data_IF_938683144877
#
_entry.id   IF_938683144877
#
_cell.length_a   1.000
_cell.length_b   1.000
_cell.length_c   1.000
_cell.angle_alpha   90.00
_cell.angle_beta   90.00
_cell.angle_gamma   90.00
#
_symmetry.space_group_name_H-M   'P 1'
#
loop_
_entity.id
_entity.type
_entity.pdbx_description
1 polymer ?
#
# COMPACT_ATOMS: atom_id res chain seq x y z
N UNK A 1 66.35 9.08 15.52
CA UNK A 1 64.75 9.49 15.39
C UNK A 1 63.64 8.95 14.20
N UNK A 2 64.36 9.00 12.85
CA UNK A 2 63.71 8.89 11.72
C UNK A 2 63.52 7.13 11.62
N UNK A 3 63.99 6.39 12.35
CA UNK A 3 63.97 4.99 12.09
C UNK A 3 63.02 4.54 13.10
N UNK A 4 62.97 5.06 14.66
CA UNK A 4 61.92 4.35 15.06
C UNK A 4 60.28 5.03 14.75
N UNK A 5 59.98 6.00 14.27
CA UNK A 5 58.85 6.44 13.90
C UNK A 5 58.70 5.33 12.75
N UNK A 6 59.19 5.25 11.76
CA UNK A 6 59.23 4.19 10.86
C UNK A 6 58.68 2.24 11.27
N UNK A 7 58.98 2.02 12.51
CA UNK A 7 58.77 1.18 12.99
C UNK A 7 57.49 1.17 14.17
N UNK A 8 57.25 2.10 14.31
CA UNK A 8 55.93 2.68 15.32
C UNK A 8 54.85 2.57 13.79
N UNK A 9 55.29 3.24 12.83
CA UNK A 9 54.14 3.33 11.85
C UNK A 9 53.92 1.59 11.08
N UNK A 10 55.10 0.65 11.34
CA UNK A 10 54.31 -0.56 10.56
C UNK A 10 53.84 -1.72 12.03
N UNK A 11 54.22 -0.75 13.11
CA UNK A 11 53.40 -1.64 14.19
C UNK A 11 51.89 -1.34 14.41
N UNK A 12 51.97 -0.42 13.96
CA UNK A 12 50.25 0.43 14.16
C UNK A 12 49.35 0.10 12.90
N UNK A 13 49.66 -0.29 11.61
CA UNK A 13 49.44 -0.58 10.82
C UNK A 13 48.35 -1.80 10.31
N UNK A 14 48.67 -2.80 11.22
CA UNK A 14 48.02 -4.46 11.61
C UNK A 14 46.47 -4.07 12.41
N UNK A 15 46.61 -2.29 13.55
CA UNK A 15 45.68 -2.30 13.86
C UNK A 15 44.17 -1.75 13.69
N UNK A 16 44.88 -0.84 12.19
CA UNK A 16 43.95 -0.70 11.48
C UNK A 16 43.18 -1.13 10.13
N UNK A 17 43.76 -2.68 10.05
CA UNK A 17 43.11 -3.82 9.37
C UNK A 17 42.09 -4.83 10.36
N UNK A 18 42.57 -4.50 11.39
CA UNK A 18 41.57 -5.49 12.16
C UNK A 18 39.98 -4.83 12.58
N UNK A 19 39.65 -3.76 12.00
CA UNK A 19 38.22 -2.88 12.36
C UNK A 19 37.47 -3.36 11.25
N UNK A 20 37.70 -4.53 10.51
CA UNK A 20 36.71 -5.18 9.78
C UNK A 20 36.24 -6.51 10.36
N UNK A 21 36.17 -6.78 11.65
CA UNK A 21 36.01 -8.13 11.79
C UNK A 21 34.91 -8.62 12.51
N UNK A 22 33.41 -7.45 12.51
CA UNK A 22 32.19 -7.48 12.77
C UNK A 22 31.38 -7.55 11.31
N UNK A 23 31.90 -8.47 10.52
CA UNK A 23 31.02 -8.40 9.13
C UNK A 23 30.67 -9.99 9.29
N UNK A 24 29.19 -10.05 9.22
CA UNK A 24 28.14 -11.02 9.15
C UNK A 24 28.58 -11.26 7.00
N UNK A 25 29.05 -12.43 6.97
CA UNK A 25 29.45 -12.64 5.32
C UNK A 25 27.64 -12.48 4.73
N UNK A 26 27.43 -12.60 3.35
CA UNK A 26 26.60 -12.69 2.65
C UNK A 26 26.04 -14.27 2.61
N UNK A 27 26.38 -14.79 2.67
CA UNK A 27 26.40 -16.40 2.86
C UNK A 27 25.34 -16.56 4.02
N UNK A 28 25.64 -16.33 5.41
CA UNK A 28 25.07 -16.24 6.83
C UNK A 28 23.70 -15.48 6.37
N UNK A 29 23.30 -14.45 5.72
CA UNK A 29 22.09 -13.80 6.25
C UNK A 29 20.91 -14.90 5.31
N UNK A 30 19.94 -14.67 5.49
CA UNK A 30 18.27 -14.46 5.50
C UNK A 30 17.83 -13.48 4.55
N UNK A 31 17.96 -13.12 3.30
CA UNK A 31 17.50 -11.65 2.79
C UNK A 31 15.90 -11.69 2.95
N UNK A 32 15.15 -11.00 3.80
CA UNK A 32 13.87 -11.46 3.79
C UNK A 32 13.06 -10.12 2.75
N UNK A 33 11.98 -10.70 2.23
CA UNK A 33 11.59 -10.02 0.59
C UNK A 33 10.16 -9.00 0.94
N UNK A 34 9.72 -9.99 2.28
CA UNK A 34 8.15 -9.66 2.45
C UNK A 34 7.93 -9.87 4.02
N UNK A 35 7.14 -9.38 4.53
CA UNK A 35 6.83 -9.52 5.97
C UNK A 35 5.09 -9.49 6.18
N UNK A 36 4.68 -10.41 7.03
CA UNK A 36 2.99 -10.23 7.09
C UNK A 36 2.79 -10.43 8.82
N UNK A 37 2.09 -9.37 9.01
CA UNK A 37 1.33 -9.75 10.54
C UNK A 37 -0.44 -10.41 10.35
N UNK A 38 -0.35 -11.19 11.29
CA UNK A 38 -1.88 -11.32 11.42
C UNK A 38 -1.65 -11.59 13.00
N UNK A 39 -2.95 -11.28 13.46
CA UNK A 39 -3.77 -12.12 14.82
C UNK A 39 -3.35 -13.87 14.77
N UNK A 40 -2.81 -13.86 15.86
CA UNK A 40 -2.02 -15.28 16.14
C UNK A 40 -3.42 -15.97 15.81
N UNK A 41 -4.85 -15.82 15.87
CA UNK A 41 -6.10 -16.92 15.34
C UNK A 41 -7.01 -16.54 14.46
N UNK A 42 -5.95 -15.76 13.62
CA UNK A 42 -6.84 -15.49 12.20
C UNK A 42 -7.01 -16.86 11.47
N UNK A 43 -8.34 -16.84 10.62
CA UNK A 43 -8.21 -17.79 9.97
C UNK A 43 -7.72 -17.80 8.29
N UNK A 44 -6.79 -18.64 8.33
CA UNK A 44 -6.24 -18.86 6.44
C UNK A 44 -7.18 -18.55 5.90
N UNK A 45 -7.37 -18.30 4.59
CA UNK A 45 -8.46 -18.60 3.12
C UNK A 45 -7.63 -19.85 2.75
N UNK A 46 -6.30 -20.05 1.76
CA UNK A 46 -5.68 -20.65 1.81
C UNK A 46 -5.51 -21.62 2.42
N UNK A 47 -6.46 -22.93 2.08
CA UNK A 47 -6.23 -23.93 2.35
C UNK A 47 -5.48 -25.05 1.95
N UNK A 48 -4.37 -24.90 2.90
CA UNK A 48 -3.34 -25.62 2.33
C UNK A 48 -3.54 -27.21 2.85
N UNK A 49 -4.39 -27.47 3.49
CA UNK A 49 -4.52 -28.79 3.54
C UNK A 49 -5.28 -29.75 2.47
N UNK A 50 -5.90 -28.94 2.12
CA UNK A 50 -7.11 -29.59 0.78
C UNK A 50 -6.18 -30.00 -0.81
N UNK A 51 -5.79 -31.31 -0.78
CA UNK A 51 -5.40 -31.25 -2.32
C UNK A 51 -6.32 -31.15 -3.29
N UNK A 52 -5.54 -30.29 -3.86
CA UNK A 52 -6.34 -29.57 -5.49
C UNK A 52 -6.26 -30.77 -6.20
N UNK A 53 -7.41 -31.55 -6.85
CA UNK A 53 -7.54 -32.06 -8.15
C UNK A 53 -6.42 -31.76 -8.99
N UNK A 54 -5.24 -33.22 -9.05
CA UNK A 54 -4.51 -33.62 -10.12
C UNK A 54 -4.52 -33.46 -11.24
N UNK A 55 -4.21 -31.88 -11.67
CA UNK A 55 -3.94 -31.42 -12.96
C UNK A 55 -3.20 -30.43 -13.16
N UNK A 56 -1.75 -30.84 -13.05
CA UNK A 56 -0.64 -30.37 -13.46
C UNK A 56 0.23 -29.10 -12.28
N UNK A 57 -0.02 -29.34 -11.26
CA UNK A 57 1.21 -29.27 -10.04
C UNK A 57 2.28 -29.40 -10.12
N UNK A 58 3.37 -28.47 -10.72
CA UNK A 58 4.76 -28.95 -10.97
C UNK A 58 5.13 -29.45 -9.16
N UNK A 59 6.00 -30.06 -9.49
CA UNK A 59 7.10 -30.99 -8.05
C UNK A 59 7.65 -30.01 -7.05
N UNK A 60 7.89 -28.81 -7.56
CA UNK A 60 7.94 -27.42 -6.75
C UNK A 60 6.91 -26.74 -5.80
N UNK A 61 5.45 -26.85 -6.51
CA UNK A 61 4.09 -26.87 -5.37
C UNK A 61 4.05 -27.93 -4.41
N UNK A 62 3.97 -29.07 -5.13
CA UNK A 62 4.14 -30.31 -3.76
C UNK A 62 5.08 -29.88 -2.93
N UNK A 63 6.22 -30.09 -3.34
CA UNK A 63 7.56 -29.52 -2.25
C UNK A 63 7.59 -28.65 -1.46
N UNK A 64 6.50 -27.20 -1.81
CA UNK A 64 6.59 -26.18 -1.10
C UNK A 64 5.18 -26.38 -0.02
N UNK A 65 4.01 -27.40 -0.59
CA UNK A 65 2.83 -27.53 0.51
C UNK A 65 3.56 -28.33 1.28
N UNK A 66 4.43 -29.44 0.97
CA UNK A 66 4.50 -30.09 1.99
C UNK A 66 5.88 -29.73 3.02
N UNK A 67 6.74 -28.64 2.53
CA UNK A 67 7.59 -27.94 3.69
C UNK A 67 6.80 -27.16 4.18
N UNK A 68 5.66 -26.35 3.77
CA UNK A 68 4.68 -25.49 4.49
C UNK A 68 4.08 -26.11 5.59
N UNK A 69 3.19 -27.51 5.45
CA UNK A 69 2.48 -28.28 6.53
C UNK A 69 3.60 -28.48 7.49
N UNK A 70 4.45 -28.71 6.89
CA UNK A 70 5.75 -29.10 8.46
C UNK A 70 6.18 -28.11 9.46
N UNK A 71 5.91 -26.65 8.59
CA UNK A 71 6.04 -25.54 9.48
C UNK A 71 4.78 -24.75 10.46
N UNK A 72 4.25 -25.46 9.82
CA UNK A 72 2.57 -24.67 10.64
C UNK A 72 2.10 -25.99 11.55
N UNK A 73 2.40 -27.15 11.49
CA UNK A 73 2.18 -28.04 12.48
C UNK A 73 3.14 -28.18 13.96
N UNK A 74 4.09 -27.28 13.87
CA UNK A 74 4.81 -27.66 15.16
C UNK A 74 4.80 -26.17 16.36
N UNK A 75 4.11 -25.13 15.27
CA UNK A 75 3.62 -24.30 16.42
C UNK A 75 2.40 -23.42 17.13
N UNK A 76 1.65 -24.71 17.03
CA UNK A 76 0.31 -24.48 17.10
C UNK A 76 -0.11 -24.49 18.84
N UNK A 77 0.72 -24.48 19.30
CA UNK A 77 0.59 -25.14 20.41
C UNK A 77 0.53 -23.88 22.04
N UNK A 78 0.20 -22.42 21.72
CA UNK A 78 0.25 -21.60 22.43
C UNK A 78 -1.11 -20.69 22.69
N UNK A 79 -2.58 -20.88 22.51
CA UNK A 79 -3.52 -19.92 22.66
C UNK A 79 -3.74 -18.91 23.11
N UNK A 80 -2.70 -18.41 23.45
CA UNK A 80 -2.21 -17.13 24.28
C UNK A 80 -1.14 -16.68 23.36
N UNK A 81 -1.12 -16.58 22.69
CA UNK A 81 -0.05 -15.60 21.31
C UNK A 81 -1.62 -14.45 20.70
N UNK A 82 -0.39 -13.20 20.68
CA UNK A 82 -1.54 -12.23 19.97
C UNK A 82 -1.17 -11.90 18.39
N UNK A 83 0.04 -12.51 18.22
CA UNK A 83 0.00 -12.00 16.52
C UNK A 83 1.27 -13.46 16.01
N UNK A 84 0.47 -13.71 14.72
CA UNK A 84 1.80 -14.18 14.18
C UNK A 84 2.27 -13.82 12.93
N UNK A 85 3.84 -14.08 12.84
CA UNK A 85 4.54 -13.34 11.73
C UNK A 85 5.16 -14.27 10.78
N UNK A 86 4.97 -13.49 9.75
CA UNK A 86 5.21 -14.29 8.42
C UNK A 86 6.55 -13.78 7.55
N UNK A 87 7.37 -14.52 7.27
CA UNK A 87 8.87 -13.79 6.95
C UNK A 87 9.08 -14.58 5.24
N UNK A 88 8.99 -14.33 4.56
CA UNK A 88 9.45 -14.02 3.16
C UNK A 88 10.55 -14.28 3.27
N UNK A 89 11.94 -15.31 3.32
CA UNK A 89 13.30 -15.63 2.96
C UNK A 89 13.21 -15.87 1.19
N UNK A 90 14.42 -14.95 0.71
CA UNK A 90 14.91 -15.43 -0.42
C UNK A 90 16.12 -16.11 -0.62
N UNK A 91 15.72 -17.39 -1.43
CA UNK A 91 16.77 -18.16 -1.82
C UNK A 91 17.49 -17.83 -3.14
N UNK A 92 18.64 -17.69 -3.26
CA UNK A 92 19.33 -16.90 -4.47
C UNK A 92 19.37 -18.45 -5.36
N UNK A 93 19.81 -19.71 -5.07
CA UNK A 93 20.22 -20.84 -5.83
C UNK A 93 18.55 -20.56 -6.46
N UNK A 94 17.58 -20.52 -5.78
CA UNK A 94 16.74 -21.06 -7.02
C UNK A 94 16.07 -19.82 -8.11
N UNK A 95 16.45 -18.40 -7.81
CA UNK A 95 16.56 -17.33 -8.89
C UNK A 95 17.20 -17.58 -10.31
N UNK A 96 18.45 -18.54 -10.33
CA UNK A 96 19.12 -18.34 -11.69
C UNK A 96 18.38 -19.89 -12.28
N UNK A 97 17.85 -20.24 -11.86
CA UNK A 97 17.42 -21.88 -12.90
C UNK A 97 15.89 -21.53 -13.50
N UNK A 98 15.98 -22.10 -14.95
CA UNK A 98 14.84 -22.04 -15.72
C UNK A 98 14.25 -22.83 -15.22
N UNK A 99 13.17 -22.77 -15.62
CA UNK A 99 11.84 -23.83 -15.44
C UNK A 99 11.70 -25.05 -16.12
N UNK A 100 12.41 -25.16 -16.83
CA UNK A 100 12.56 -26.30 -18.03
C UNK A 100 14.07 -27.19 -17.86
N UNK A 101 14.78 -27.37 -16.88
CA UNK A 101 15.89 -28.47 -16.30
C UNK A 101 15.15 -29.58 -15.29
N UNK A 102 14.73 -30.39 -16.16
CA UNK A 102 14.53 -31.81 -15.49
C UNK A 102 14.75 -32.36 -14.24
N UNK A 103 15.98 -31.27 -13.65
CA UNK A 103 16.65 -31.58 -12.50
C UNK A 103 15.64 -30.93 -11.16
N UNK A 104 15.97 -31.70 -9.97
CA UNK A 104 15.55 -31.03 -8.62
C UNK A 104 15.85 -29.33 -8.59
N UNK A 105 14.31 -28.71 -8.59
CA UNK A 105 14.86 -26.88 -8.97
C UNK A 105 14.45 -26.92 -7.45
N UNK A 106 15.33 -25.98 -6.89
CA UNK A 106 15.30 -25.36 -5.55
C UNK A 106 14.43 -24.20 -5.56
N UNK A 107 13.16 -23.83 -4.73
CA UNK A 107 12.97 -22.92 -4.84
C UNK A 107 13.15 -21.14 -4.63
N UNK A 108 12.71 -20.25 -5.31
CA UNK A 108 13.52 -18.78 -5.26
C UNK A 108 12.69 -18.11 -4.03
N UNK A 109 12.05 -18.38 -3.06
CA UNK A 109 11.89 -18.07 -1.73
C UNK A 109 11.38 -19.37 -0.96
N UNK A 110 11.50 -18.94 0.79
CA UNK A 110 10.50 -19.49 1.80
C UNK A 110 10.18 -19.01 2.72
N UNK A 111 8.84 -19.47 2.72
CA UNK A 111 8.02 -18.50 4.40
C UNK A 111 8.39 -19.34 5.57
N UNK A 112 8.58 -18.47 6.78
CA UNK A 112 8.42 -18.97 7.71
C UNK A 112 7.59 -18.20 8.00
N UNK A 113 6.80 -18.92 9.44
CA UNK A 113 5.74 -18.24 10.38
C UNK A 113 6.17 -18.83 11.80
N UNK A 114 5.76 -17.79 12.84
CA UNK A 114 6.01 -17.84 14.34
C UNK A 114 4.86 -17.28 14.72
N UNK A 115 4.19 -17.84 16.08
CA UNK A 115 3.09 -17.19 16.93
C UNK A 115 3.84 -16.80 17.87
N UNK A 116 3.43 -15.49 18.42
CA UNK A 116 4.22 -14.72 19.56
C UNK A 116 3.63 -13.75 20.15
N UNK A 117 3.77 -13.13 21.35
CA UNK A 117 3.60 -12.19 21.94
C UNK A 117 4.31 -10.71 21.30
N UNK A 118 5.46 -10.63 20.54
CA UNK A 118 6.35 -10.01 20.28
C UNK A 118 7.31 -9.94 18.65
N UNK A 119 6.96 -8.93 17.79
CA UNK A 119 7.90 -9.36 16.78
C UNK A 119 8.88 -9.22 17.04
N UNK A 120 9.89 -8.85 18.18
CA UNK A 120 11.27 -9.43 18.37
C UNK A 120 11.90 -10.95 18.66
N UNK A 121 10.59 -11.60 19.79
CA UNK A 121 11.03 -12.65 19.94
C UNK A 121 10.55 -13.62 18.91
N UNK A 122 9.49 -13.27 18.00
CA UNK A 122 9.04 -14.33 16.91
C UNK A 122 10.70 -14.49 15.62
N UNK A 123 10.95 -13.45 15.73
CA UNK A 123 12.14 -12.94 14.55
C UNK A 123 13.43 -13.54 15.30
N UNK A 124 13.92 -13.83 16.69
CA UNK A 124 14.99 -14.76 17.23
C UNK A 124 14.42 -15.69 17.25
N UNK A 125 12.97 -16.92 17.38
CA UNK A 125 12.79 -17.88 16.89
C UNK A 125 12.76 -18.16 15.58
N UNK A 126 12.02 -17.86 15.09
CA UNK A 126 12.54 -17.98 13.34
C UNK A 126 14.29 -17.76 12.63
N UNK A 127 15.17 -17.27 13.44
CA UNK A 127 16.40 -17.49 13.24
C UNK A 127 17.00 -18.93 13.76
N UNK A 128 16.31 -19.37 14.98
CA UNK A 128 16.64 -20.80 15.04
C UNK A 128 16.41 -21.56 13.86
N UNK A 129 15.20 -21.16 12.96
CA UNK A 129 14.67 -22.38 12.14
C UNK A 129 15.95 -22.44 10.96
N UNK A 130 15.91 -20.72 10.46
CA UNK A 130 15.76 -20.53 9.57
C UNK A 130 17.51 -20.64 9.34
N UNK A 131 18.80 -21.20 10.27
CA UNK A 131 19.61 -21.22 10.34
C UNK A 131 20.46 -20.06 9.20
N UNK A 132 20.22 -18.85 9.25
CA UNK A 132 20.61 -17.58 8.96
C UNK A 132 20.06 -16.69 10.06
N UNK A 133 20.58 -15.50 9.83
CA UNK A 133 20.50 -14.19 10.28
C UNK A 133 19.83 -13.48 9.59
N UNK A 134 18.39 -13.23 9.99
CA UNK A 134 17.24 -12.51 9.16
C UNK A 134 17.90 -10.85 8.91
N UNK A 135 17.67 -10.83 7.63
CA UNK A 135 18.08 -9.45 6.88
C UNK A 135 17.16 -8.46 6.29
N UNK A 136 16.73 -7.52 6.51
CA UNK A 136 15.89 -6.95 5.90
C UNK A 136 16.37 -5.55 5.23
N UNK A 137 17.46 -5.68 4.61
CA UNK A 137 17.52 -4.74 3.60
C UNK A 137 17.00 -4.59 2.57
N UNK A 138 16.77 -6.26 2.23
CA UNK A 138 15.83 -6.20 0.70
C UNK A 138 14.88 -6.22 0.87
N UNK A 139 13.89 -5.87 2.24
CA UNK A 139 12.59 -5.93 2.06
C UNK A 139 11.91 -5.05 1.39
N UNK A 140 10.60 -6.07 0.87
CA UNK A 140 10.13 -4.39 -0.28
C UNK A 140 9.17 -4.30 0.17
N UNK A 141 7.81 -5.35 1.08
CA UNK A 141 6.31 -5.40 1.47
C UNK A 141 6.16 -5.62 3.00
N UNK A 142 5.50 -4.81 3.79
CA UNK A 142 5.00 -5.67 5.16
C UNK A 142 3.73 -4.83 4.77
N UNK A 143 2.81 -6.36 5.19
CA UNK A 143 1.99 -6.68 5.18
C UNK A 143 1.36 -7.11 6.33
N UNK A 144 -0.13 -5.83 7.10
CA UNK A 144 -0.90 -6.38 8.50
C UNK A 144 -2.56 -7.02 8.09
N UNK A 145 -3.06 -7.96 8.34
CA UNK A 145 -4.36 -8.18 7.95
C UNK A 145 -5.41 -6.84 8.45
N UNK A 146 -6.34 -6.92 7.63
CA UNK A 146 -7.54 -5.76 8.38
C UNK A 146 -7.68 -6.56 9.56
N UNK A 147 -7.56 -7.43 10.34
CA UNK A 147 -7.75 -7.40 11.89
C UNK A 147 -7.01 -7.12 12.48
N UNK A 148 -5.68 -7.23 12.21
CA UNK A 148 -4.48 -6.07 12.77
C UNK A 148 -4.99 -4.80 12.74
N UNK A 149 -4.95 -4.56 11.98
CA UNK A 149 -4.92 -3.16 11.07
C UNK A 149 -6.47 -2.23 12.04
N UNK A 150 -7.61 -3.11 12.19
CA UNK A 150 -8.67 -1.92 12.94
C UNK A 150 -8.71 -2.68 14.31
N UNK A 151 -7.85 -3.07 14.90
CA UNK A 151 -7.40 -3.26 16.23
C UNK A 151 -6.80 -1.72 16.60
N UNK A 152 -7.71 -0.97 17.70
CA UNK A 152 -7.16 -0.03 18.47
C UNK A 152 -5.82 -0.23 18.82
N UNK A 153 -4.52 1.03 18.77
CA UNK A 153 -3.20 1.41 18.88
C UNK A 153 -2.43 0.11 17.97
N UNK A 154 -2.63 -1.01 17.91
CA UNK A 154 -1.86 -2.21 16.93
C UNK A 154 -1.15 -1.77 16.15
N UNK A 155 -1.97 -0.97 15.10
CA UNK A 155 -1.38 -0.44 14.01
C UNK A 155 0.13 -0.07 13.98
N UNK A 156 -0.05 1.23 15.06
CA UNK A 156 0.46 1.93 15.25
C UNK A 156 2.01 1.64 16.25
N UNK A 157 1.64 0.72 16.99
CA UNK A 157 2.90 -0.10 18.14
C UNK A 157 3.68 -0.69 17.08
N UNK A 158 3.02 -1.70 16.18
CA UNK A 158 3.81 -2.76 14.92
C UNK A 158 4.62 -1.79 14.52
N UNK A 159 3.90 -0.57 13.17
CA UNK A 159 5.23 0.20 12.82
C UNK A 159 6.63 0.83 13.69
N UNK A 160 5.77 1.16 14.72
CA UNK A 160 7.23 1.74 15.29
C UNK A 160 8.21 0.49 15.34
N UNK A 161 8.01 -0.52 15.68
CA UNK A 161 9.11 -1.48 15.78
C UNK A 161 9.77 -1.43 14.38
N UNK A 162 8.98 -1.23 13.33
CA UNK A 162 9.84 -1.79 12.43
C UNK A 162 10.00 -0.42 11.69
N UNK A 163 10.27 0.81 12.30
CA UNK A 163 10.41 1.85 12.02
C UNK A 163 12.11 2.31 12.74
N UNK A 164 11.80 1.33 13.89
CA UNK A 164 13.15 1.54 14.73
C UNK A 164 14.20 0.39 13.83
N UNK A 165 13.85 -0.55 13.42
CA UNK A 165 15.07 -1.27 12.75
C UNK A 165 15.99 -0.30 11.86
N UNK A 166 17.01 -0.48 12.12
CA UNK A 166 18.51 0.80 11.70
C UNK A 166 18.54 -0.36 10.52
N UNK A 167 18.41 -1.33 9.71
CA UNK A 167 18.52 -2.08 8.73
C UNK A 167 17.18 -1.82 7.70
N UNK A 168 16.37 -1.49 8.23
CA UNK A 168 14.80 -1.49 7.09
C UNK A 168 14.60 0.12 6.36
N UNK A 169 14.49 -0.35 5.24
CA UNK A 169 14.69 0.96 4.03
C UNK A 169 13.60 1.54 4.22
N UNK A 170 13.34 3.56 4.23
CA UNK A 170 11.71 3.86 4.46
C UNK A 170 11.27 3.29 3.17
N UNK A 171 11.73 3.27 1.99
CA UNK A 171 11.10 2.85 0.71
C UNK A 171 9.94 1.91 0.87
N UNK A 172 10.34 0.79 1.89
CA UNK A 172 9.25 -0.28 2.06
C UNK A 172 8.12 -0.22 2.12
N UNK A 173 7.27 -0.60 1.07
CA UNK A 173 6.01 -0.67 1.13
C UNK A 173 5.01 -0.85 1.93
N UNK A 174 4.19 -0.67 2.30
CA UNK A 174 2.98 -0.86 3.06
C UNK A 174 1.61 -0.96 2.66
N UNK A 175 0.95 -2.02 2.77
CA UNK A 175 -0.56 -2.56 2.24
C UNK A 175 -1.17 -3.01 3.77
N UNK A 176 -2.24 -3.24 3.88
CA UNK A 176 -3.53 -3.84 4.64
C UNK A 176 -4.16 -5.02 3.57
N UNK A 177 -4.08 -6.19 4.10
CA UNK A 177 -4.67 -6.56 3.38
C UNK A 177 -5.57 -7.27 3.56
N UNK A 178 -7.03 -7.82 3.29
CA UNK A 178 -8.53 -8.06 3.39
C UNK A 178 -8.52 -9.18 4.80
N UNK A 179 -7.72 -10.18 4.21
CA UNK A 179 -7.77 -11.32 4.86
C UNK A 179 -6.75 -11.75 5.78
N UNK A 180 -5.77 -13.04 5.86
CA UNK A 180 -5.02 -13.60 6.64
C UNK A 180 -3.96 -12.54 5.53
N UNK A 181 -3.06 -11.92 6.16
CA UNK A 181 -1.68 -10.97 5.10
C UNK A 181 -0.72 -12.41 5.31
N UNK A 182 -0.42 -13.67 5.65
CA UNK A 182 0.60 -14.14 5.15
C UNK A 182 0.15 -15.27 4.21
N UNK A 183 -1.31 -15.53 3.57
CA UNK A 183 -1.38 -15.92 2.73
C UNK A 183 -0.53 -15.26 1.20
N UNK A 184 -0.58 -14.05 1.30
CA UNK A 184 -0.42 -13.28 0.38
C UNK A 184 1.16 -13.30 0.02
N UNK A 185 2.19 -13.58 0.71
CA UNK A 185 3.51 -14.23 0.94
C UNK A 185 3.20 -15.95 0.17
N UNK A 186 2.29 -16.66 0.39
CA UNK A 186 2.44 -17.99 -0.38
C UNK A 186 1.66 -17.80 -1.27
N UNK A 187 1.22 -17.21 -2.09
CA UNK A 187 0.64 -16.61 -3.51
C UNK A 187 1.86 -16.85 -4.92
N UNK A 188 1.57 -17.70 -6.24
CA UNK A 188 2.65 -18.41 -7.15
C UNK A 188 2.45 -17.44 -8.35
N UNK A 189 2.75 -15.76 -8.27
CA UNK A 189 2.64 -14.96 -9.78
C UNK A 189 3.29 -15.16 -10.83
N UNK A 190 3.00 -15.43 -11.62
CA UNK A 190 3.18 -15.86 -13.12
C UNK A 190 4.32 -14.92 -13.90
N UNK A 191 4.51 -13.53 -13.35
CA UNK A 191 5.52 -12.71 -13.68
C UNK A 191 6.68 -12.50 -12.93
N UNK A 192 6.30 -13.18 -11.82
CA UNK A 192 7.55 -12.57 -10.54
C UNK A 192 7.56 -14.08 -9.73
N UNK A 193 8.86 -14.57 -9.67
CA UNK A 193 9.37 -15.33 -9.05
C UNK A 193 9.01 -15.15 -7.25
N UNK A 194 9.17 -14.10 -6.69
CA UNK A 194 8.95 -13.73 -5.60
C UNK A 194 8.06 -12.80 -5.11
N UNK A 195 6.71 -13.18 -4.21
CA UNK A 195 5.96 -12.50 -4.17
C UNK A 195 6.05 -11.31 -3.34
N UNK A 196 6.79 -11.24 -2.40
CA UNK A 196 6.73 -10.39 -1.71
C UNK A 196 7.32 -8.79 -2.97
N UNK A 197 7.75 -9.18 -4.03
CA UNK A 197 8.76 -8.50 -5.09
C UNK A 197 7.22 -7.60 -5.93
N UNK A 198 6.48 -8.81 -6.37
CA UNK A 198 5.43 -8.81 -6.94
C UNK A 198 4.67 -8.12 -6.50
N UNK A 199 4.33 -7.93 -5.26
CA UNK A 199 2.84 -7.21 -4.53
C UNK A 199 3.59 -5.87 -4.35
N UNK A 200 4.79 -5.36 -4.05
CA UNK A 200 5.54 -4.19 -4.06
C UNK A 200 5.50 -3.43 -5.72
N UNK A 201 5.75 -4.59 -6.64
CA UNK A 201 5.45 -3.88 -7.63
C UNK A 201 3.85 -3.35 -7.78
N UNK A 202 2.94 -4.57 -7.77
CA UNK A 202 1.72 -4.41 -7.62
C UNK A 202 1.62 -2.75 -7.41
N UNK A 203 1.99 -2.23 -5.93
CA UNK A 203 1.28 -1.11 -5.03
C UNK A 203 2.08 0.01 -5.87
N UNK A 204 3.24 0.32 -6.90
CA UNK A 204 3.59 0.83 -7.40
C UNK A 204 2.95 1.23 -8.82
N UNK A 205 1.73 0.58 -9.22
CA UNK A 205 1.40 1.04 -10.11
C UNK A 205 0.14 1.90 -10.18
N UNK A 206 0.04 3.00 -11.18
CA UNK A 206 0.01 4.66 -11.00
C UNK A 206 -1.35 4.53 -12.13
N UNK A 207 -1.55 3.56 -12.74
CA UNK A 207 -2.04 3.82 -13.97
C UNK A 207 -4.12 3.51 -14.01
N UNK A 208 -4.44 3.40 -12.29
CA UNK A 208 -6.12 3.51 -11.96
C UNK A 208 -6.06 4.80 -11.25
N UNK A 209 -7.24 5.30 -11.39
CA UNK A 209 -7.47 6.06 -10.24
C UNK A 209 -8.20 5.50 -9.12
N UNK A 210 -8.41 4.14 -9.23
CA UNK A 210 -8.90 3.54 -7.61
C UNK A 210 -7.72 3.11 -7.02
N UNK A 211 -6.15 3.24 -7.39
CA UNK A 211 -5.33 3.16 -6.60
C UNK A 211 -4.32 4.33 -6.37
N UNK A 212 -4.32 4.54 -5.04
CA UNK A 212 -3.69 5.31 -4.65
C UNK A 212 -2.00 5.72 -4.71
N UNK A 213 -1.44 6.86 -4.31
CA UNK A 213 0.21 6.48 -4.57
C UNK A 213 0.71 5.54 -3.62
N UNK A 214 1.97 5.08 -3.79
CA UNK A 214 2.32 4.46 -3.18
C UNK A 214 2.72 4.59 -1.85
N UNK A 215 2.20 4.12 -0.97
CA UNK A 215 2.19 3.97 0.79
C UNK A 215 3.87 3.16 1.42
N UNK A 216 4.64 4.08 1.75
CA UNK A 216 6.04 3.58 2.68
C UNK A 216 6.27 3.77 3.70
N UNK A 217 7.02 2.75 4.17
CA UNK A 217 7.18 2.75 6.21
C UNK A 217 7.65 4.55 6.69
N UNK A 218 8.70 4.88 5.55
CA UNK A 218 8.94 6.54 5.81
C UNK A 218 7.88 7.54 5.73
N UNK A 219 6.80 7.42 4.78
CA UNK A 219 5.49 8.08 4.49
C UNK A 219 4.66 8.03 5.60
N UNK A 220 4.45 6.89 6.18
CA UNK A 220 3.90 6.23 7.65
C UNK A 220 4.59 7.13 8.83
N UNK A 221 5.70 6.83 8.99
CA UNK A 221 6.47 7.36 10.22
C UNK A 221 5.86 8.92 10.04
N UNK A 222 6.10 9.78 9.25
CA UNK A 222 5.55 11.36 8.92
C UNK A 222 4.39 11.50 9.69
N UNK A 223 3.60 10.67 9.00
CA UNK A 223 2.67 10.67 9.31
C UNK A 223 1.86 10.48 10.25
N UNK A 224 1.90 9.59 11.17
CA UNK A 224 1.92 8.96 12.67
C UNK A 224 2.56 10.15 13.55
N UNK A 225 3.59 10.49 13.49
CA UNK A 225 4.79 11.42 13.76
C UNK A 225 3.48 13.06 13.62
N UNK A 226 3.19 13.62 12.87
CA UNK A 226 2.50 14.68 13.09
C UNK A 226 0.93 14.17 13.07
N UNK A 227 0.45 13.12 13.83
CA UNK A 227 -0.54 13.16 14.30
C UNK A 227 -2.11 13.34 13.25
N UNK A 228 -1.25 12.52 11.59
CA UNK A 228 -2.49 12.83 10.67
C UNK A 228 -3.19 11.70 10.03
N UNK A 229 -4.51 11.48 9.99
CA UNK A 229 -4.81 10.30 9.36
C UNK A 229 -4.53 10.09 7.72
N UNK A 230 -4.35 8.96 7.50
CA UNK A 230 -4.00 8.55 6.24
C UNK A 230 -4.72 7.43 5.86
N UNK A 231 -4.81 6.97 4.21
CA UNK A 231 -4.99 6.18 3.29
C UNK A 231 -4.36 5.19 2.92
N UNK A 232 -4.25 3.69 3.78
CA UNK A 232 -3.61 2.34 3.27
C UNK A 232 -3.95 1.73 1.77
N UNK A 233 -3.35 1.29 1.00
CA UNK A 233 -4.07 0.49 0.29
C UNK A 233 -4.35 -1.05 0.93
N UNK A 234 -5.50 -1.33 0.13
CA UNK A 234 -5.58 -2.73 0.77
C UNK A 234 -5.88 -3.80 -0.41
N UNK A 235 -5.03 -4.95 -0.67
CA UNK A 235 -5.61 -5.90 -1.30
C UNK A 235 -6.09 -7.05 -1.03
N UNK A 236 -6.30 -8.19 -2.05
CA UNK A 236 -7.18 -9.40 -1.90
C UNK A 236 -6.57 -10.31 -2.76
N UNK A 237 -7.08 -11.50 -2.27
CA UNK A 237 -6.26 -12.79 -3.36
C UNK A 237 -7.47 -12.72 -3.87
N UNK A 238 -7.53 -13.24 -5.08
CA UNK A 238 -8.11 -13.81 -6.10
C UNK A 238 -8.35 -14.78 -6.15
N UNK A 239 -7.22 -15.38 -6.30
CA UNK A 239 -6.82 -17.03 -6.81
C UNK A 239 -5.05 -16.71 -6.59
N UNK A 240 -4.42 -18.53 -6.56
CA UNK A 240 -3.04 -18.49 -6.12
C UNK A 240 -2.52 -17.76 -6.52
N UNK A 241 -2.46 -17.31 -7.77
CA UNK A 241 -1.49 -16.52 -8.72
C UNK A 241 -1.64 -14.81 -9.07
N UNK A 242 -3.03 -14.47 -8.69
CA UNK A 242 -3.69 -13.22 -8.48
C UNK A 242 -4.19 -12.43 -7.21
N UNK A 243 -3.29 -11.49 -7.01
CA UNK A 243 -4.11 -10.19 -6.24
C UNK A 243 -4.50 -9.25 -7.02
N UNK A 244 -5.90 -8.27 -6.33
CA UNK A 244 -6.32 -7.38 -7.18
C UNK A 244 -5.87 -6.53 -5.88
N UNK A 245 -5.72 -4.97 -6.30
CA UNK A 245 -5.84 -3.81 -5.41
C UNK A 245 -7.35 -3.60 -5.25
N UNK A 246 -8.14 -3.58 -3.87
CA UNK A 246 -9.38 -3.68 -3.86
C UNK A 246 -9.46 -1.79 -3.43
N UNK A 247 -8.72 -1.14 -3.24
CA UNK A 247 -9.11 0.28 -2.61
C UNK A 247 -7.90 0.51 -1.53
N UNK A 248 -9.03 1.79 -0.68
CA UNK A 248 -8.19 2.37 0.66
C UNK A 248 -8.82 2.22 1.68
N UNK A 249 -8.10 1.28 2.56
CA UNK A 249 -8.10 1.42 3.85
C UNK A 249 -8.21 2.82 4.83
N UNK A 250 -9.13 3.32 5.64
CA UNK A 250 -8.91 4.53 5.94
C UNK A 250 -8.24 4.77 7.75
N UNK A 251 -6.86 4.78 7.55
CA UNK A 251 -6.27 5.11 9.16
C UNK A 251 -6.69 6.23 9.97
N UNK A 252 -7.39 6.30 11.01
CA UNK A 252 -7.95 7.49 12.13
C UNK A 252 -6.56 7.77 13.12
N UNK A 253 -6.14 9.08 13.03
CA UNK A 253 -5.11 9.20 14.00
C UNK A 253 -5.12 9.72 15.30
N UNK A 254 -6.75 9.75 15.34
CA UNK A 254 -7.80 9.89 16.57
C UNK A 254 -7.80 9.02 17.06
N UNK A 255 -8.33 7.73 16.79
CA UNK A 255 -8.68 6.36 17.12
C UNK A 255 -7.64 5.39 17.21
N UNK A 256 -6.48 5.55 16.63
CA UNK A 256 -5.18 4.99 15.94
C UNK A 256 -5.40 3.75 15.65
N UNK A 257 -6.21 3.62 14.49
CA UNK A 257 -7.01 2.44 13.96
C UNK A 257 -7.57 2.34 12.52
N UNK A 258 -8.26 1.59 11.45
CA UNK A 258 -8.17 1.50 10.27
C UNK A 258 -10.30 1.67 10.73
N UNK A 259 -11.02 2.89 10.36
CA UNK A 259 -12.06 2.54 10.32
C UNK A 259 -13.12 2.48 9.47
N UNK A 260 -12.70 2.32 8.42
CA UNK A 260 -12.95 1.80 6.99
C UNK A 260 -12.81 2.01 5.63
N UNK A 261 -13.27 1.64 4.64
CA UNK A 261 -12.25 1.47 3.46
C UNK A 261 -13.24 2.10 2.24
N UNK A 262 -12.84 2.66 1.41
CA UNK A 262 -12.94 3.13 0.30
C UNK A 262 -12.42 2.15 -1.09
N UNK A 263 -13.43 2.37 -1.54
CA UNK A 263 -13.42 1.48 -3.21
C UNK A 263 -13.76 1.99 -4.50
N UNK A 264 -13.33 1.28 -5.26
CA UNK A 264 -14.49 1.93 -6.36
C UNK A 264 -14.27 3.00 -6.62
N UNK A 265 -15.43 3.76 -6.92
CA UNK A 265 -15.61 5.41 -7.14
C UNK A 265 -15.35 5.92 -5.78
N UNK A 266 -15.50 5.18 -5.00
CA UNK A 266 -15.15 6.14 -3.96
C UNK A 266 -13.85 6.21 -3.40
N UNK A 267 -13.02 5.16 -4.19
CA UNK A 267 -11.76 5.47 -4.17
C UNK A 267 -10.91 6.12 -5.10
N UNK A 268 -11.87 6.40 -6.26
CA UNK A 268 -11.66 7.39 -7.33
C UNK A 268 -11.53 9.07 -6.78
N UNK A 269 -12.82 9.24 -6.09
CA UNK A 269 -12.97 10.54 -5.41
C UNK A 269 -12.00 11.26 -4.86
N UNK A 270 -11.76 9.88 -3.81
CA UNK A 270 -10.72 10.95 -2.99
C UNK A 270 -8.97 10.95 -3.76
N UNK A 271 -8.94 10.38 -4.66
CA UNK A 271 -7.98 10.72 -5.75
C UNK A 271 -7.81 11.87 -6.49
N UNK A 272 -9.10 12.36 -7.15
CA UNK A 272 -9.20 13.69 -7.65
C UNK A 272 -9.22 14.65 -6.78
N UNK A 273 -9.77 14.16 -5.30
CA UNK A 273 -9.04 15.53 -4.59
C UNK A 273 -7.55 16.11 -4.30
N UNK A 274 -6.75 14.57 -4.16
CA UNK A 274 -5.64 14.27 -3.29
C UNK A 274 -4.60 14.19 -4.47
N UNK A 275 -5.09 13.87 -5.76
CA UNK A 275 -3.68 13.13 -6.83
C UNK A 275 -3.00 14.29 -7.46
N UNK A 276 -2.01 14.12 -7.76
CA UNK A 276 -0.93 15.00 -8.41
C UNK A 276 -0.55 13.92 -9.36
N UNK A 277 -1.05 13.74 -10.80
CA UNK A 277 0.01 12.63 -12.04
C UNK A 277 -0.74 11.59 -11.83
N UNK A 278 -1.81 11.22 -11.48
CA UNK A 278 -2.65 10.07 -11.46
C UNK A 278 -3.11 9.68 -12.69
N UNK A 279 -3.50 8.65 -13.21
CA UNK A 279 -3.71 7.80 -14.67
C UNK A 279 -5.20 7.67 -14.18
N UNK A 280 -6.31 7.35 -15.46
CA UNK A 280 -6.92 6.12 -14.57
C UNK A 280 -8.48 6.53 -15.77
N UNK A 281 -9.35 5.73 -16.07
CA UNK A 281 -10.66 5.77 -16.95
C UNK A 281 -11.56 6.05 -15.97
N UNK A 282 -12.85 6.77 -16.58
CA UNK A 282 -14.30 7.24 -16.30
C UNK A 282 -14.79 7.14 -17.28
N UNK A 283 -15.95 5.71 -17.42
CA UNK A 283 -16.91 5.74 -18.24
C UNK A 283 -17.95 6.61 -18.25
N UNK A 284 -18.80 6.88 -19.23
CA UNK A 284 -19.85 7.74 -19.70
C UNK A 284 -20.67 7.34 -20.27
N UNK A 285 -21.86 7.10 -20.17
CA UNK A 285 -22.80 6.74 -20.77
C UNK A 285 -23.87 8.05 -20.79
N UNK A 286 -23.53 8.62 -22.65
CA UNK A 286 -24.49 9.88 -23.23
C UNK A 286 -25.30 9.41 -24.35
N UNK A 287 -26.37 9.69 -24.05
CA UNK A 287 -27.31 9.25 -24.87
C UNK A 287 -27.72 7.83 -25.84
N UNK A 288 -27.40 6.68 -24.59
CA UNK A 288 -27.20 5.23 -25.38
C UNK A 288 -25.56 5.47 -26.06
N UNK A 289 -24.52 6.45 -25.84
CA UNK A 289 -23.21 6.21 -26.27
C UNK A 289 -22.66 5.60 -24.78
N UNK A 290 -21.34 4.66 -25.14
CA UNK A 290 -20.50 4.43 -23.81
C UNK A 290 -19.69 5.11 -24.70
N UNK A 291 -19.20 5.72 -23.41
CA UNK A 291 -17.72 6.84 -23.92
C UNK A 291 -17.07 6.72 -22.61
N UNK A 292 -15.56 5.98 -22.69
CA UNK A 292 -14.78 6.11 -22.24
C UNK A 292 -13.43 6.55 -21.52
N UNK A 293 -13.34 7.66 -20.85
CA UNK A 293 -11.97 8.94 -20.86
C UNK A 293 -11.29 8.53 -19.99
N UNK A 294 -9.95 8.99 -21.11
CA UNK A 294 -8.84 8.99 -19.95
C UNK A 294 -8.23 10.03 -19.48
N UNK A 295 -8.05 9.43 -18.07
CA UNK A 295 -7.85 10.99 -17.39
C UNK A 295 -6.37 10.86 -17.30
N UNK A 296 -5.82 11.80 -18.06
CA UNK A 296 -4.28 12.47 -18.51
C UNK A 296 -3.75 13.11 -17.28
N UNK A 297 -4.42 13.94 -16.60
CA UNK A 297 -3.94 14.73 -15.44
C UNK A 297 -5.35 15.42 -14.39
N UNK A 298 -4.78 15.55 -13.39
CA UNK A 298 -5.50 16.14 -12.12
C UNK A 298 -5.14 17.02 -11.28
N UNK A 299 -5.28 18.07 -11.31
CA UNK A 299 -5.14 19.27 -10.44
C UNK A 299 -5.61 19.70 -9.52
N UNK A 300 -5.73 19.59 -8.38
CA UNK A 300 -6.51 20.08 -6.99
C UNK A 300 -6.12 21.43 -6.45
N UNK A 301 -7.31 21.89 -5.66
CA UNK A 301 -6.42 23.27 -5.01
C UNK A 301 -7.48 23.68 -4.02
N UNK A 302 -6.96 23.28 -2.67
CA UNK A 302 -8.16 23.59 -1.62
C UNK A 302 -8.23 25.12 -1.27
N UNK A 303 -9.06 25.78 -1.27
CA UNK A 303 -9.27 27.05 -0.30
C UNK A 303 -10.09 27.43 0.98
N UNK A 304 -9.31 28.04 1.96
CA UNK A 304 -10.58 28.08 3.21
C UNK A 304 -11.14 29.90 2.72
N UNK A 305 -12.72 29.69 2.57
CA UNK A 305 -13.58 30.82 2.26
C UNK A 305 -14.15 31.52 3.54
N UNK A 306 -14.65 30.76 4.40
CA UNK A 306 -15.06 31.24 6.04
C UNK A 306 -14.07 30.84 6.69
N UNK A 307 -13.82 30.97 7.70
CA UNK A 307 -12.72 31.23 8.93
C UNK A 307 -13.47 31.08 9.70
N UNK A 308 -14.63 31.31 10.10
CA UNK A 308 -15.25 31.18 11.25
C UNK A 308 -15.24 29.81 11.81
N UNK A 309 -14.62 29.52 12.90
CA UNK A 309 -14.79 27.94 13.26
C UNK A 309 -15.99 27.27 13.60
N UNK A 310 -17.34 27.76 13.94
CA UNK A 310 -18.48 27.23 13.95
C UNK A 310 -19.01 27.35 12.61
N UNK A 311 -18.79 27.67 11.36
CA UNK A 311 -19.19 27.56 10.00
C UNK A 311 -18.16 27.57 9.24
N UNK A 312 -17.08 26.45 8.97
CA UNK A 312 -15.61 26.44 8.18
C UNK A 312 -16.13 25.98 6.79
N UNK A 313 -15.69 26.86 5.85
CA UNK A 313 -16.37 26.20 4.28
C UNK A 313 -14.83 26.47 3.57
N UNK A 314 -14.77 25.50 3.02
CA UNK A 314 -13.64 24.86 2.10
C UNK A 314 -14.57 25.08 0.76
N UNK A 315 -13.25 25.50 -0.32
CA UNK A 315 -13.94 25.28 -1.86
C UNK A 315 -12.35 24.25 -2.55
N UNK A 316 -12.87 23.11 -3.08
CA UNK A 316 -12.25 21.85 -3.53
C UNK A 316 -12.04 22.40 -5.06
N UNK A 317 -11.22 22.94 -5.95
CA UNK A 317 -11.40 23.46 -7.34
C UNK A 317 -10.62 21.89 -7.67
N UNK A 318 -11.10 21.70 -8.67
CA UNK A 318 -10.72 20.41 -9.55
C UNK A 318 -10.37 20.61 -10.88
N UNK A 319 -9.35 20.53 -11.65
CA UNK A 319 -9.02 21.00 -12.64
C UNK A 319 -8.48 19.13 -13.83
N UNK A 320 -9.03 18.97 -14.28
CA UNK A 320 -9.27 17.80 -15.00
C UNK A 320 -8.98 17.53 -16.78
N UNK A 321 -8.37 17.17 -17.16
CA UNK A 321 -7.48 17.15 -18.67
C UNK A 321 -7.56 15.48 -18.86
N UNK A 322 -8.45 15.22 -19.76
CA UNK A 322 -8.85 14.18 -20.34
C UNK A 322 -8.91 13.81 -21.94
N UNK A 323 -8.50 12.51 -22.39
CA UNK A 323 -8.92 12.09 -23.79
C UNK A 323 -9.87 11.25 -23.82
N UNK A 324 -9.90 10.94 -24.85
CA UNK A 324 -11.17 9.77 -25.43
C UNK A 324 -10.51 8.45 -25.50
N UNK A 325 -10.66 7.35 -25.00
CA UNK A 325 -9.80 6.17 -25.13
C UNK A 325 -10.62 5.43 -25.91
N UNK A 326 -11.74 5.56 -25.76
CA UNK A 326 -13.27 4.33 -26.30
C UNK A 326 -14.23 4.99 -26.51
N UNK A 327 -14.85 4.75 -27.43
CA UNK A 327 -16.15 5.21 -27.96
C UNK A 327 -17.52 4.12 -28.39
N UNK A 328 -18.44 3.56 -27.98
CA UNK A 328 -19.47 2.75 -28.70
C UNK A 328 -20.71 3.69 -28.92
N UNK A 329 -20.97 3.48 -30.32
CA UNK A 329 -22.51 4.30 -30.72
C UNK A 329 -21.78 5.34 -31.55
N UNK A 330 -23.09 6.03 -32.03
CA UNK A 330 -22.66 7.12 -33.08
C UNK A 330 -22.47 8.43 -32.97
N UNK A 331 -21.97 8.44 -31.60
CA UNK A 331 -21.53 10.04 -31.30
C UNK A 331 -20.46 10.95 -31.97
N UNK A 332 -21.30 11.42 -32.65
CA UNK A 332 -19.75 12.59 -33.40
C UNK A 332 -19.46 13.67 -32.18
N UNK A 333 -18.29 13.23 -32.04
CA UNK A 333 -17.53 13.97 -31.08
C UNK A 333 -17.12 15.22 -31.70
N UNK A 334 -16.89 15.05 -32.92
CA UNK A 334 -16.18 17.07 -34.01
C UNK A 334 -17.60 17.73 -33.77
N UNK A 335 -18.67 17.21 -33.55
CA UNK A 335 -19.99 18.25 -32.84
C UNK A 335 -19.63 18.97 -31.78
N UNK A 336 -20.03 20.53 -31.51
CA UNK A 336 -19.51 21.18 -30.26
C UNK A 336 -20.44 21.02 -29.54
N UNK A 337 -21.97 20.79 -29.68
CA UNK A 337 -22.86 20.43 -28.60
C UNK A 337 -22.29 19.15 -28.20
N UNK A 338 -22.25 18.09 -28.93
CA UNK A 338 -21.76 16.80 -27.90
C UNK A 338 -20.97 16.54 -27.02
N UNK A 339 -19.20 17.49 -27.78
CA UNK A 339 -18.03 17.84 -27.00
C UNK A 339 -18.85 17.87 -25.65
N UNK A 340 -19.34 19.33 -25.78
CA UNK A 340 -19.30 20.42 -24.46
C UNK A 340 -21.03 19.60 -23.49
N UNK A 341 -21.59 18.52 -23.91
CA UNK A 341 -22.20 17.33 -23.78
C UNK A 341 -21.32 16.54 -22.44
N UNK A 342 -21.10 15.67 -23.25
CA UNK A 342 -19.46 14.92 -22.93
C UNK A 342 -18.54 15.85 -21.61
N UNK A 343 -18.15 16.47 -22.01
CA UNK A 343 -17.56 17.60 -21.14
C UNK A 343 -18.44 17.85 -19.44
N UNK A 344 -19.32 17.65 -20.02
CA UNK A 344 -20.78 18.52 -18.23
C UNK A 344 -20.77 17.10 -18.00
N UNK A 345 -21.14 15.73 -18.54
CA UNK A 345 -21.01 15.05 -18.26
C UNK A 345 -19.87 14.06 -17.36
N UNK A 346 -18.92 14.27 -18.41
CA UNK A 346 -17.71 14.25 -17.02
C UNK A 346 -17.53 15.10 -16.03
N UNK A 347 -17.56 16.54 -15.86
CA UNK A 347 -17.99 16.89 -14.82
C UNK A 347 -18.72 16.78 -13.51
N UNK A 348 -20.14 16.63 -14.10
CA UNK A 348 -21.22 16.34 -13.40
C UNK A 348 -20.64 14.56 -12.42
N UNK A 349 -19.97 13.92 -13.14
CA UNK A 349 -19.54 12.49 -12.57
C UNK A 349 -18.61 12.77 -11.89
N UNK A 350 -17.44 13.25 -12.31
CA UNK A 350 -16.03 13.62 -11.27
C UNK A 350 -16.87 14.38 -9.75
N UNK A 351 -17.94 15.02 -9.76
CA UNK A 351 -18.63 15.66 -8.47
C UNK A 351 -19.56 14.81 -7.77
N UNK A 352 -20.24 13.86 -8.52
CA UNK A 352 -20.91 12.70 -7.74
C UNK A 352 -19.95 11.73 -6.88
N UNK A 353 -18.44 11.78 -7.64
CA UNK A 353 -17.85 10.65 -7.23
C UNK A 353 -17.28 11.56 -5.47
N UNK A 354 -16.64 13.04 -5.98
CA UNK A 354 -15.36 13.26 -4.87
C UNK A 354 -16.82 13.64 -3.88
N UNK A 355 -18.04 14.24 -3.89
CA UNK A 355 -19.04 14.68 -2.67
C UNK A 355 -19.62 13.24 -2.20
N UNK A 356 -19.91 12.14 -3.01
CA UNK A 356 -20.14 10.93 -1.91
C UNK A 356 -19.06 10.59 -1.89
N UNK A 357 -17.50 10.90 -1.64
CA UNK A 357 -16.64 10.56 -1.13
C UNK A 357 -16.51 11.17 0.56
N UNK A 358 -16.77 12.31 0.20
CA UNK A 358 -16.70 13.57 1.26
C UNK A 358 -17.61 13.56 2.32
N UNK A 359 -19.04 12.78 2.16
CA UNK A 359 -20.08 12.43 2.28
C UNK A 359 -19.12 11.26 3.68
N UNK A 360 -18.96 10.50 3.36
CA UNK A 360 -18.52 9.17 3.32
C UNK A 360 -17.25 9.18 4.78
N UNK A 361 -16.69 10.37 4.43
CA UNK A 361 -15.05 10.74 4.81
C UNK A 361 -15.48 11.61 6.10
N UNK A 362 -16.89 12.68 6.14
CA UNK A 362 -17.25 13.39 6.88
C UNK A 362 -18.35 12.66 7.86
N UNK A 363 -19.27 12.36 7.68
CA UNK A 363 -20.07 11.43 8.14
C UNK A 363 -20.28 10.30 8.74
N UNK A 364 -19.57 9.53 7.97
CA UNK A 364 -19.48 7.98 8.63
C UNK A 364 -18.42 7.53 9.44
N UNK A 365 -16.50 8.17 8.80
CA UNK A 365 -15.64 7.79 9.47
C UNK A 365 -15.06 8.61 10.39
N UNK A 366 -15.67 10.20 10.07
CA UNK A 366 -15.32 11.06 10.90
C UNK A 366 -13.80 11.36 10.62
N UNK A 367 -13.50 11.36 9.21
CA UNK A 367 -11.66 11.21 9.19
C UNK A 367 -11.26 12.04 8.01
N UNK A 368 -10.44 13.30 8.22
CA UNK A 368 -9.57 13.94 7.18
C UNK A 368 -8.91 13.49 6.42
N UNK A 369 -9.08 12.74 5.23
CA UNK A 369 -8.52 12.39 4.12
C UNK A 369 -8.53 13.46 2.73
N UNK A 370 -8.76 14.60 3.02
CA UNK A 370 -8.67 15.76 1.79
C UNK A 370 -7.80 16.64 2.07
N UNK A 371 -7.05 16.47 3.60
CA UNK A 371 -5.86 17.45 3.68
C UNK A 371 -6.24 18.91 4.14
N UNK A 372 -7.19 19.14 4.36
CA UNK A 372 -8.16 20.24 4.56
C UNK A 372 -6.91 20.93 6.21
N UNK A 373 -6.59 19.74 6.57
CA UNK A 373 -5.82 19.97 8.20
C UNK A 373 -4.69 20.57 7.67
N UNK A 374 -4.31 20.09 6.76
CA UNK A 374 -2.56 20.76 6.19
C UNK A 374 -2.82 21.78 5.06
N UNK A 375 -4.04 21.84 5.04
CA UNK A 375 -4.60 23.74 4.20
C UNK A 375 -4.19 24.42 5.33
N UNK A 376 -4.93 24.49 6.56
CA UNK A 376 -4.82 25.11 7.61
C UNK A 376 -3.89 25.01 8.89
N UNK A 377 -2.95 24.13 8.88
CA UNK A 377 -1.79 23.99 9.00
C UNK A 377 -0.98 24.91 8.29
N UNK A 378 -0.79 24.76 7.21
CA UNK A 378 0.56 25.74 6.33
C UNK A 378 -0.21 27.35 6.08
N UNK A 379 -2.00 27.33 5.38
CA UNK A 379 -1.96 28.76 5.55
C UNK A 379 -2.73 29.24 6.48
N UNK A 380 -3.28 28.83 7.45
CA UNK A 380 -3.99 29.50 8.37
C UNK A 380 -3.68 29.17 9.66
N UNK A 381 -2.17 29.12 10.17
CA UNK A 381 -2.01 28.14 11.23
C UNK A 381 -2.93 29.48 12.61
N UNK A 382 -3.01 30.35 13.08
CA UNK A 382 -3.46 31.17 13.79
C UNK A 382 -5.00 30.29 14.17
N UNK A 383 -5.82 29.89 13.47
CA UNK A 383 -7.30 29.40 13.30
C UNK A 383 -7.16 27.86 13.65
N UNK A 384 -5.97 26.97 13.14
CA UNK A 384 -5.76 25.70 12.76
C UNK A 384 -5.17 25.01 14.71
N UNK A 385 -4.09 26.07 15.05
CA UNK A 385 -4.34 26.32 16.70
C UNK A 385 -5.09 26.02 17.48
N UNK A 386 -6.13 26.43 17.21
CA UNK A 386 -7.80 26.46 18.21
C UNK A 386 -7.98 25.28 18.03
N UNK A 387 -7.91 24.74 17.07
CA UNK A 387 -9.06 23.64 16.56
C UNK A 387 -8.86 22.51 16.49
N UNK A 388 -6.86 22.25 16.35
CA UNK A 388 -6.42 21.09 16.17
C UNK A 388 -7.44 19.90 16.74
N UNK A 389 -7.16 20.02 18.00
CA UNK A 389 -7.55 18.56 19.20
C UNK A 389 -8.83 18.57 19.07
N UNK A 390 -9.58 19.16 18.02
CA UNK A 390 -10.98 18.56 17.80
C UNK A 390 -11.08 18.10 16.76
N UNK A 391 -10.08 18.66 15.94
CA UNK A 391 -10.51 18.07 14.47
C UNK A 391 -11.20 17.03 14.06
N UNK A 392 -10.98 15.88 14.82
CA UNK A 392 -11.37 14.71 13.97
C UNK A 392 -11.94 13.94 15.49
N UNK A 393 -11.74 14.42 16.46
CA UNK A 393 -12.57 13.98 17.58
C UNK A 393 -13.09 14.94 18.22
N UNK A 394 -13.60 15.37 19.52
CA UNK A 394 -14.19 16.09 20.25
C UNK A 394 -15.25 17.24 20.11
N UNK A 395 -15.35 18.28 19.22
CA UNK A 395 -16.19 19.40 18.75
C UNK A 395 -15.98 19.07 16.98
N UNK A 396 -15.32 17.59 16.71
CA UNK A 396 -15.49 17.55 15.04
C UNK A 396 -15.82 18.40 14.02
N UNK A 397 -14.74 19.42 13.89
CA UNK A 397 -14.63 20.49 13.13
C UNK A 397 -14.78 19.90 11.78
N UNK A 398 -14.24 19.10 11.55
CA UNK A 398 -14.02 18.04 10.37
C UNK A 398 -14.85 17.96 9.22
N UNK A 399 -16.15 17.14 10.60
CA UNK A 399 -17.06 16.89 10.07
C UNK A 399 -17.87 17.58 9.56
N UNK A 400 -18.07 18.77 10.57
CA UNK A 400 -18.98 20.40 10.16
C UNK A 400 -19.05 20.94 9.25
N UNK A 401 -17.51 21.21 8.69
CA UNK A 401 -17.53 21.80 7.74
C UNK A 401 -18.38 21.73 6.52
N UNK A 402 -18.19 23.10 5.96
CA UNK A 402 -18.60 22.60 4.42
C UNK A 402 -17.84 22.44 3.72
N UNK A 403 -17.89 21.46 2.68
CA UNK A 403 -17.02 21.53 1.55
C UNK A 403 -17.71 21.58 0.00
N UNK A 404 -17.43 22.79 -0.33
CA UNK A 404 -17.95 22.99 -1.72
C UNK A 404 -16.86 22.31 -2.80
N UNK A 405 -17.33 21.39 -3.98
CA UNK A 405 -16.68 20.85 -5.10
C UNK A 405 -16.63 21.70 -6.65
N UNK A 406 -15.76 22.47 -6.95
CA UNK A 406 -15.80 22.66 -8.46
C UNK A 406 -15.02 22.16 -9.23
N UNK A 407 -15.59 21.64 -10.21
CA UNK A 407 -14.89 21.03 -11.45
C UNK A 407 -14.80 21.65 -12.60
N UNK A 408 -13.83 21.41 -13.36
CA UNK A 408 -13.28 22.40 -14.40
C UNK A 408 -12.50 20.72 -15.72
N UNK A 409 -13.48 20.38 -16.69
CA UNK A 409 -12.64 19.51 -17.48
C UNK A 409 -12.34 20.45 -18.59
N UNK A 410 -10.96 19.31 -19.28
CA UNK A 410 -10.98 20.11 -20.82
C UNK A 410 -10.34 18.32 -21.23
N UNK A 411 -11.36 18.47 -22.13
CA UNK A 411 -11.15 16.93 -23.08
C UNK A 411 -10.07 17.15 -24.21
N UNK A 412 -9.22 16.81 -24.71
CA UNK A 412 -8.36 16.77 -25.82
C UNK A 412 -9.11 15.88 -26.98
N UNK A 413 -9.22 16.90 -28.23
CA UNK A 413 -9.90 16.00 -29.31
C UNK A 413 -8.95 15.16 -30.00
N UNK A 414 -9.22 14.06 -30.54
CA UNK A 414 -8.69 13.14 -30.76
C UNK A 414 -7.88 13.28 -32.35
N UNK A 415 -6.65 13.34 -32.31
CA UNK A 415 -5.68 14.17 -33.64
C UNK A 415 -5.90 13.45 -34.87
N UNK A 416 -6.49 12.32 -35.03
CA UNK A 416 -6.72 11.76 -36.52
C UNK A 416 -7.87 10.73 -36.42
N UNK A 417 -8.46 10.40 -35.62
CA UNK A 417 -9.75 9.48 -35.77
C UNK A 417 -10.88 10.40 -35.83
N UNK A 418 -11.62 10.57 -37.09
CA UNK A 418 -12.71 11.33 -36.99
C UNK A 418 -14.35 10.98 -36.98
N UNK A 419 -14.35 9.29 -36.87
CA UNK A 419 -15.42 8.29 -36.62
C UNK A 419 -15.29 7.41 -36.33
N UNK A 420 -15.63 6.96 -35.30
CA UNK A 420 -16.14 5.36 -34.99
C UNK A 420 -16.95 4.99 -36.02
N UNK A 421 -16.99 3.74 -37.20
CA UNK A 421 -17.87 3.53 -37.78
C UNK A 421 -19.07 2.69 -37.60
#
# INVERSE_FOLDING_TARGET
>A
MKKIKGFIFLLLSPLLLAACWDKIEVEERGFVSGIAIDLANSPSKLDINEPTPDQGETRLQQDQKIFNRNLDEDNLQNENNKFKLTQQLIVPSGLGQAQNSGGNTVPAFRNLSQTGDTIIEMNRDMIKQAGRITNVTHLNVVLFSEAVATAENVFEDLMDIFLREKEMLRSVKVAITKDHAGDYLYILPQNEKIPGMYIAKLLENKSNLEIAQPLTAGNIQALLLSKKSFAIPILNIVDITTINYTGLSIYNAEKNKVVGILTGDDAKGLNFINSKDQTGTVNINLNNNDVTLEVLKVNSKISLKNNDKKHLKFNIKINVEAGIAEQYGSLNIMNEDHYNELKKALEKEIIQMTTKTISILQKDVQTDLLGLNTHLYKNHYPLWSKIKDDWEGGQLYFSKSDVKIDVNVTIEKPGNILKSH
#
